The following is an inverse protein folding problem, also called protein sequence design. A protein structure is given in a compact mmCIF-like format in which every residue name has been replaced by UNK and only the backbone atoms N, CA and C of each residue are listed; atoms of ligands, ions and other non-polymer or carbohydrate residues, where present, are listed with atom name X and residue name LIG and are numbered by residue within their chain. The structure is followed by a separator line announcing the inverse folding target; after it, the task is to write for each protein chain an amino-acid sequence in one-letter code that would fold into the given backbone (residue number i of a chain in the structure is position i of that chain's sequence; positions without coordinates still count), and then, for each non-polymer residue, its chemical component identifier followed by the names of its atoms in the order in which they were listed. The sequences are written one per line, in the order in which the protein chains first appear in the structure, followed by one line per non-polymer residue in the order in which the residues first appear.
data_IF_173726469687
#
_entry.id   IF_173726469687
#
_cell.length_a   1.000
_cell.length_b   1.000
_cell.length_c   1.000
_cell.angle_alpha   90.00
_cell.angle_beta   90.00
_cell.angle_gamma   90.00
#
_symmetry.space_group_name_H-M   'P 1'
#
loop_
_entity.id
_entity.type
_entity.pdbx_description
1 polymer ?
#
# COMPACT_ATOMS: atom_id res chain seq x y z
N UNK A 1 -35.27 -3.64 -52.50
CA UNK A 1 -35.60 -2.07 -51.77
C UNK A 1 -35.43 -1.95 -50.19
N UNK A 2 -35.52 -3.43 -49.40
CA UNK A 2 -35.77 -3.31 -48.20
C UNK A 2 -33.67 -3.74 -48.12
N UNK A 3 -32.89 -4.30 -49.04
CA UNK A 3 -31.73 -4.70 -49.09
C UNK A 3 -30.02 -3.41 -48.14
N UNK A 4 -30.87 -2.55 -48.76
CA UNK A 4 -29.58 -1.51 -47.87
C UNK A 4 -30.16 -0.71 -47.13
N UNK A 5 -31.40 -0.17 -46.77
CA UNK A 5 -31.68 -0.35 -45.20
C UNK A 5 -31.24 -1.26 -43.94
N UNK A 6 -31.18 -3.00 -44.26
CA UNK A 6 -30.61 -3.79 -43.62
C UNK A 6 -29.35 -3.95 -43.34
N UNK A 7 -28.95 -3.46 -44.78
CA UNK A 7 -27.05 -3.29 -44.66
C UNK A 7 -26.83 -2.16 -43.72
N UNK A 8 -26.74 -0.96 -43.77
CA UNK A 8 -27.11 -0.03 -43.28
C UNK A 8 -27.12 -0.24 -41.18
N UNK A 9 -28.58 -0.88 -41.34
CA UNK A 9 -28.44 -1.27 -39.67
C UNK A 9 -27.68 -2.15 -39.64
N UNK A 10 -27.44 -3.33 -39.96
CA UNK A 10 -26.65 -4.47 -39.71
C UNK A 10 -25.00 -3.68 -39.09
N UNK A 11 -24.78 -3.03 -40.19
CA UNK A 11 -23.33 -1.82 -40.21
C UNK A 11 -23.16 -1.19 -38.74
N UNK A 12 -24.03 -0.47 -38.69
CA UNK A 12 -24.23 0.45 -37.35
C UNK A 12 -24.15 -0.43 -36.32
N UNK A 13 -25.19 -1.72 -36.27
CA UNK A 13 -25.25 -2.67 -34.77
C UNK A 13 -23.81 -2.98 -34.89
N UNK A 14 -23.10 -4.04 -35.74
CA UNK A 14 -22.16 -4.74 -35.82
C UNK A 14 -20.64 -3.71 -35.46
N UNK A 15 -20.61 -2.30 -36.22
CA UNK A 15 -19.26 -1.18 -35.65
C UNK A 15 -19.55 -0.68 -34.55
N UNK A 16 -20.76 -0.54 -34.20
CA UNK A 16 -20.69 -0.09 -32.77
C UNK A 16 -21.02 -1.40 -31.59
N UNK A 17 -21.29 -2.41 -31.70
CA UNK A 17 -21.01 -3.85 -30.36
C UNK A 17 -19.43 -3.38 -30.85
N UNK A 18 -18.69 -3.68 -31.61
CA UNK A 18 -17.65 -3.98 -31.69
C UNK A 18 -16.34 -3.06 -30.86
N UNK A 19 -17.46 -1.95 -31.19
CA UNK A 19 -16.07 -0.63 -30.49
C UNK A 19 -16.89 -0.78 -29.41
N UNK A 20 -17.93 -1.19 -28.81
CA UNK A 20 -18.67 -1.09 -26.90
C UNK A 20 -17.71 -2.26 -26.50
N UNK A 21 -17.57 -2.93 -26.95
CA UNK A 21 -16.99 -4.51 -26.92
C UNK A 21 -15.29 -4.48 -26.13
N UNK A 22 -15.16 -3.70 -27.00
CA UNK A 22 -13.39 -3.29 -26.87
C UNK A 22 -13.12 -1.77 -26.10
N UNK A 23 -14.27 -0.70 -25.66
CA UNK A 23 -14.04 0.23 -24.88
C UNK A 23 -14.20 -1.05 -23.63
N UNK A 24 -14.99 -1.56 -23.21
CA UNK A 24 -15.27 -2.03 -21.70
C UNK A 24 -14.40 -2.69 -21.48
N UNK A 25 -14.03 -4.24 -22.25
CA UNK A 25 -12.61 -4.97 -22.34
C UNK A 25 -11.41 -4.14 -21.69
N UNK A 26 -11.22 -2.64 -22.48
CA UNK A 26 -10.04 -2.03 -22.27
C UNK A 26 -9.80 -1.27 -20.69
N UNK A 27 -11.51 -1.03 -20.68
CA UNK A 27 -11.36 -0.06 -18.90
C UNK A 27 -11.67 -1.06 -17.92
N UNK A 28 -12.25 -2.42 -18.29
CA UNK A 28 -11.97 -3.49 -16.98
C UNK A 28 -10.61 -4.50 -17.19
N UNK A 29 -9.64 -4.04 -17.96
CA UNK A 29 -8.24 -4.59 -17.79
C UNK A 29 -7.56 -3.75 -16.50
N UNK A 30 -7.12 -4.25 -15.76
CA UNK A 30 -7.05 -4.33 -14.46
C UNK A 30 -5.45 -3.88 -14.40
N UNK A 31 -4.39 -2.97 -13.81
CA UNK A 31 -3.04 -2.76 -13.90
C UNK A 31 -2.18 -4.15 -13.28
N UNK A 32 -2.59 -4.64 -12.72
CA UNK A 32 -1.86 -5.96 -12.22
C UNK A 32 -2.15 -6.99 -13.13
N UNK A 33 -3.09 -7.36 -13.90
CA UNK A 33 -2.76 -8.10 -15.00
C UNK A 33 -1.75 -7.78 -16.22
N UNK A 34 -2.03 -6.38 -16.07
CA UNK A 34 -1.09 -5.71 -17.21
C UNK A 34 0.54 -5.64 -17.16
N UNK A 35 0.37 -5.42 -16.05
CA UNK A 35 2.23 -5.94 -15.12
C UNK A 35 2.52 -7.32 -15.54
N UNK A 36 1.59 -8.00 -14.61
CA UNK A 36 1.70 -9.78 -14.85
C UNK A 36 2.17 -9.72 -16.57
N UNK A 37 1.08 -9.28 -17.68
CA UNK A 37 1.78 -9.87 -18.89
C UNK A 37 2.77 -8.59 -19.47
N UNK A 38 3.25 -8.02 -19.27
CA UNK A 38 4.14 -7.24 -19.16
C UNK A 38 5.54 -8.13 -18.86
N UNK A 39 5.56 -8.68 -17.45
CA UNK A 39 6.65 -9.10 -16.76
C UNK A 39 6.93 -10.90 -17.66
N UNK A 40 5.72 -11.44 -18.16
CA UNK A 40 5.93 -12.34 -18.96
C UNK A 40 6.64 -12.06 -20.39
N UNK A 41 6.89 -10.77 -21.07
CA UNK A 41 7.63 -10.37 -21.86
C UNK A 41 6.31 -10.58 -23.40
N UNK A 42 4.90 -10.32 -23.04
CA UNK A 42 4.25 -10.51 -24.11
C UNK A 42 3.65 -9.40 -24.92
N UNK A 43 3.26 -9.50 -26.37
CA UNK A 43 3.68 -8.07 -27.30
C UNK A 43 2.22 -7.69 -26.50
N UNK A 44 0.99 -8.49 -25.40
CA UNK A 44 -0.16 -8.07 -25.16
C UNK A 44 0.17 -7.26 -23.86
N UNK A 45 1.06 -7.80 -23.40
CA UNK A 45 1.46 -6.76 -21.91
C UNK A 45 2.00 -5.46 -22.53
N UNK A 46 2.99 -5.14 -23.23
CA UNK A 46 3.42 -4.01 -23.89
C UNK A 46 2.35 -3.32 -24.44
N UNK A 47 1.56 -3.47 -25.68
CA UNK A 47 0.39 -3.13 -26.28
C UNK A 47 -0.79 -2.55 -24.83
N UNK A 48 -1.18 -3.08 -23.97
CA UNK A 48 -1.93 -2.85 -23.19
C UNK A 48 -1.54 -1.69 -21.63
N UNK A 49 0.56 -2.04 -21.73
CA UNK A 49 0.70 -0.53 -20.71
C UNK A 49 0.80 0.26 -21.12
N UNK A 50 1.02 0.67 -22.80
CA UNK A 50 1.02 1.58 -23.27
C UNK A 50 -0.53 2.38 -23.51
N UNK A 51 -1.25 1.40 -23.90
CA UNK A 51 -2.52 1.87 -23.33
C UNK A 51 -2.96 2.74 -21.99
N UNK A 52 -2.92 1.73 -20.77
CA UNK A 52 -3.32 2.42 -19.71
C UNK A 52 -2.06 3.53 -19.51
N UNK A 53 -1.11 3.87 -19.50
CA UNK A 53 -0.23 4.98 -19.11
C UNK A 53 -0.43 5.91 -20.25
N UNK A 54 -1.47 5.85 -21.20
CA UNK A 54 -2.03 7.05 -21.92
C UNK A 54 -3.37 6.46 -22.31
N UNK A 55 -4.78 6.52 -21.62
CA UNK A 55 -5.59 5.68 -22.37
C UNK A 55 -6.38 6.53 -23.13
N UNK A 56 -6.56 7.62 -22.64
CA UNK A 56 -7.10 8.98 -23.78
C UNK A 56 -6.96 8.80 -25.57
N UNK A 57 -5.74 7.75 -25.52
CA UNK A 57 -5.26 7.77 -27.01
C UNK A 57 -6.17 6.58 -27.34
N UNK A 58 -6.16 5.40 -27.12
CA UNK A 58 -6.93 4.35 -27.27
C UNK A 58 -8.53 4.80 -27.24
N UNK A 59 -8.92 5.14 -26.32
CA UNK A 59 -10.34 5.74 -25.87
C UNK A 59 -10.78 6.35 -26.67
N UNK A 60 -10.17 7.65 -27.54
CA UNK A 60 -10.42 8.90 -28.45
C UNK A 60 -10.71 7.66 -29.50
N UNK A 61 -10.05 6.80 -30.20
CA UNK A 61 -9.89 6.08 -31.36
C UNK A 61 -11.18 5.26 -31.23
N UNK A 62 -11.34 4.67 -30.40
CA UNK A 62 -12.40 3.86 -30.17
C UNK A 62 -13.84 4.72 -30.26
N UNK A 63 -14.42 5.74 -29.63
CA UNK A 63 -15.04 6.59 -29.43
C UNK A 63 -15.52 7.26 -31.09
N UNK A 64 -14.23 7.75 -31.22
CA UNK A 64 -14.20 8.59 -32.63
C UNK A 64 -14.80 7.58 -34.05
N UNK A 65 -14.35 6.30 -34.12
CA UNK A 65 -14.59 4.89 -34.66
C UNK A 65 -16.55 4.73 -35.05
N UNK A 66 -17.15 4.62 -33.32
CA UNK A 66 -18.57 4.48 -33.18
C UNK A 66 -19.22 5.85 -33.75
N UNK A 67 -18.82 6.95 -33.16
CA UNK A 67 -19.59 7.79 -33.51
C UNK A 67 -19.64 8.06 -35.30
N UNK A 68 -18.94 7.98 -36.03
CA UNK A 68 -18.93 7.78 -37.37
C UNK A 68 -19.75 6.84 -37.79
N UNK A 69 -19.20 5.56 -37.38
CA UNK A 69 -20.74 4.36 -37.98
C UNK A 69 -21.54 4.97 -37.52
N UNK A 70 -22.41 5.19 -36.14
CA UNK A 70 -23.49 5.44 -36.15
C UNK A 70 -24.03 6.68 -36.18
N UNK A 71 -23.26 7.59 -36.62
CA UNK A 71 -23.44 9.00 -37.63
C UNK A 71 -24.11 8.85 -38.84
N UNK A 72 -22.76 7.96 -39.69
CA UNK A 72 -22.90 7.88 -41.20
C UNK A 72 -24.26 6.58 -41.41
N UNK A 73 -24.48 5.45 -40.20
CA UNK A 73 -25.51 4.64 -40.64
C UNK A 73 -26.91 5.24 -39.97
N UNK A 74 -27.04 5.84 -39.29
CA UNK A 74 -28.23 6.79 -38.95
C UNK A 74 -28.93 7.54 -40.22
N UNK A 75 -27.93 8.23 -40.51
CA UNK A 75 -28.39 9.06 -42.05
C UNK A 75 -29.14 7.62 -43.30
N UNK A 76 -28.15 6.83 -43.29
CA UNK A 76 -28.10 6.13 -44.24
C UNK A 76 -29.46 5.23 -44.25
N UNK A 77 -30.26 5.08 -42.79
CA UNK A 77 -31.21 4.42 -42.53
C UNK A 77 -32.36 5.35 -42.68
N UNK A 78 -32.35 6.72 -42.41
CA UNK A 78 -33.27 7.55 -42.16
C UNK A 78 -33.13 7.55 -43.81
N UNK A 79 -32.45 7.72 -45.23
CA UNK A 79 -32.55 8.19 -46.05
C UNK A 79 -33.60 7.01 -46.45
N UNK A 80 -33.38 5.62 -46.32
CA UNK A 80 -33.60 4.54 -47.18
C UNK A 80 -35.31 4.69 -46.61
N UNK A 81 -35.33 4.98 -45.17
CA UNK A 81 -36.49 4.83 -45.10
C UNK A 81 -37.72 5.19 -45.57
N UNK A 82 -37.08 6.92 -46.15
CA UNK A 82 -37.71 8.01 -46.60
C UNK A 82 -38.16 7.21 -47.97
N UNK A 83 -37.66 6.76 -48.46
CA UNK A 83 -37.77 6.39 -50.13
C UNK A 83 -38.48 5.19 -49.78
N UNK A 84 -38.77 4.24 -48.80
CA UNK A 84 -39.37 3.28 -48.59
C UNK A 84 -41.13 3.68 -48.21
N UNK A 85 -41.06 4.49 -47.71
CA UNK A 85 -42.23 5.31 -46.82
C UNK A 85 -42.82 6.78 -47.06
N UNK A 86 -42.81 7.00 -48.42
CA UNK A 86 -42.93 8.88 -48.95
C UNK A 86 -44.03 9.52 -47.81
N UNK A 87 -45.19 8.47 -48.09
CA UNK A 87 -46.52 9.36 -47.68
C UNK A 87 -46.16 8.96 -46.25
N UNK A 88 -45.54 8.55 -44.97
CA UNK A 88 -45.92 8.44 -44.13
C UNK A 88 -44.76 8.92 -42.91
N UNK A 89 -45.17 10.18 -42.85
CA UNK A 89 -43.60 11.52 -42.03
C UNK A 89 -43.55 10.60 -41.15
N UNK A 90 -44.75 10.08 -40.37
CA UNK A 90 -44.57 9.79 -38.87
C UNK A 90 -43.80 8.57 -38.41
N UNK A 91 -43.67 7.39 -39.91
CA UNK A 91 -42.95 6.33 -39.82
C UNK A 91 -41.47 6.52 -39.17
N UNK A 92 -41.39 7.60 -40.74
CA UNK A 92 -40.30 8.00 -40.88
C UNK A 92 -39.39 8.81 -39.87
N UNK A 93 -40.31 9.47 -39.30
CA UNK A 93 -39.71 10.71 -38.54
C UNK A 93 -39.47 10.53 -37.23
N UNK A 94 -40.62 9.71 -36.53
CA UNK A 94 -40.15 9.20 -35.28
C UNK A 94 -40.18 7.51 -35.16
N UNK A 95 -40.74 6.88 -35.68
CA UNK A 95 -40.86 5.62 -35.19
C UNK A 95 -39.70 5.09 -36.05
N UNK A 96 -38.65 4.97 -36.78
CA UNK A 96 -37.76 4.45 -37.62
C UNK A 96 -36.24 5.20 -36.41
N UNK A 97 -36.49 6.09 -36.44
CA UNK A 97 -35.19 6.76 -35.13
C UNK A 97 -35.07 6.27 -33.44
N UNK A 98 -36.56 6.30 -33.35
CA UNK A 98 -37.14 5.13 -31.79
C UNK A 98 -36.39 3.65 -31.52
N UNK A 99 -37.08 3.59 -32.86
CA UNK A 99 -36.84 1.84 -33.08
C UNK A 99 -35.06 1.70 -33.45
N UNK A 100 -34.45 2.47 -33.96
CA UNK A 100 -32.77 2.59 -34.51
C UNK A 100 -32.52 2.76 -33.12
N UNK A 101 -32.45 3.68 -32.23
CA UNK A 101 -32.20 4.15 -30.69
C UNK A 101 -32.37 3.30 -29.66
N UNK A 102 -32.97 2.50 -30.01
CA UNK A 102 -33.32 1.30 -29.09
C UNK A 102 -32.60 0.09 -29.02
N UNK A 103 -32.74 0.18 -30.13
CA UNK A 103 -31.89 -1.47 -31.03
C UNK A 103 -29.83 -0.75 -30.72
N UNK A 104 -29.73 -0.06 -31.24
CA UNK A 104 -27.93 0.52 -30.78
C UNK A 104 -27.99 0.12 -29.80
N UNK A 105 -29.06 0.68 -28.51
CA UNK A 105 -28.81 1.11 -27.10
C UNK A 105 -28.22 -0.37 -26.17
N UNK A 106 -29.81 -1.48 -26.77
CA UNK A 106 -29.54 -3.01 -26.21
C UNK A 106 -28.39 -3.51 -27.23
N UNK A 107 -28.44 -3.62 -28.12
CA UNK A 107 -27.66 -4.23 -28.84
C UNK A 107 -26.52 -4.20 -29.58
N UNK A 108 -26.11 -2.82 -29.17
CA UNK A 108 -24.50 -2.19 -29.62
C UNK A 108 -24.02 -1.58 -28.42
N UNK A 109 -24.53 -1.15 -27.08
CA UNK A 109 -24.22 -0.55 -26.05
C UNK A 109 -24.26 -1.67 -24.68
N UNK A 110 -25.45 -1.78 -24.32
CA UNK A 110 -25.43 -2.65 -22.99
C UNK A 110 -24.67 -3.96 -23.51
N UNK A 111 -25.45 -4.54 -24.30
CA UNK A 111 -25.28 -6.09 -24.53
C UNK A 111 -23.26 -6.74 -24.71
N UNK A 112 -22.93 -5.66 -25.80
CA UNK A 112 -21.51 -5.62 -25.81
C UNK A 112 -20.63 -5.16 -24.50
N UNK A 113 -20.86 -4.08 -23.96
CA UNK A 113 -20.31 -3.49 -22.64
C UNK A 113 -19.74 -4.65 -21.53
N UNK A 114 -21.68 -5.28 -21.24
CA UNK A 114 -21.75 -6.66 -20.48
C UNK A 114 -20.37 -7.72 -21.05
N UNK A 115 -20.58 -7.84 -21.95
CA UNK A 115 -19.54 -9.01 -22.41
C UNK A 115 -18.52 -8.88 -22.34
N UNK A 116 -17.85 -7.47 -22.64
CA UNK A 116 -16.41 -6.45 -22.49
C UNK A 116 -16.06 -6.80 -21.33
N UNK A 117 -16.93 -6.75 -20.57
CA UNK A 117 -16.56 -6.19 -19.38
C UNK A 117 -16.34 -7.65 -18.34
N UNK A 118 -17.26 -8.73 -18.60
CA UNK A 118 -16.99 -9.78 -17.98
C UNK A 118 -16.15 -10.93 -18.71
N UNK A 119 -15.77 -10.60 -19.68
CA UNK A 119 -14.61 -11.24 -20.32
C UNK A 119 -13.44 -10.52 -20.84
N UNK A 120 -13.02 -9.77 -20.19
CA UNK A 120 -11.93 -8.78 -20.43
C UNK A 120 -10.61 -9.69 -20.50
N UNK A 121 -10.42 -10.59 -19.25
CA UNK A 121 -9.23 -11.54 -19.80
C UNK A 121 -8.87 -12.21 -21.25
N UNK A 122 -10.11 -13.15 -21.16
CA UNK A 122 -9.99 -13.34 -22.71
C UNK A 122 -10.12 -12.44 -23.89
N UNK A 123 -10.56 -11.56 -24.03
CA UNK A 123 -10.55 -10.29 -24.37
C UNK A 123 -9.45 -9.74 -24.65
N UNK A 124 -8.64 -9.68 -23.97
CA UNK A 124 -7.31 -9.16 -23.83
C UNK A 124 -5.84 -8.80 -25.09
N UNK A 125 -6.40 -9.84 -25.72
CA UNK A 125 -5.20 -10.04 -26.70
C UNK A 125 -6.02 -9.81 -27.92
N UNK A 126 -7.24 -9.60 -28.17
CA UNK A 126 -8.27 -9.04 -29.26
C UNK A 126 -7.72 -7.67 -28.61
N UNK A 127 -8.60 -7.34 -27.96
CA UNK A 127 -8.57 -6.01 -27.74
C UNK A 127 -7.45 -5.00 -27.91
N UNK A 128 -5.74 -5.56 -27.37
CA UNK A 128 -4.94 -5.04 -27.37
C UNK A 128 -4.61 -4.57 -29.04
N UNK A 129 -4.66 -6.04 -29.96
CA UNK A 129 -4.42 -5.97 -31.58
C UNK A 129 -5.54 -4.95 -31.87
N UNK A 130 -6.47 -4.97 -31.70
CA UNK A 130 -7.76 -4.44 -32.73
C UNK A 130 -7.98 -2.57 -32.39
N UNK A 131 -7.67 -2.59 -31.08
CA UNK A 131 -6.83 -1.09 -30.40
C UNK A 131 -5.76 -0.54 -31.33
N UNK A 132 -5.15 -1.60 -31.04
CA UNK A 132 -3.97 -1.09 -31.91
C UNK A 132 -3.50 -0.51 -33.54
N UNK A 133 -4.84 -1.49 -34.13
CA UNK A 133 -5.48 -1.41 -35.64
C UNK A 133 -5.98 -0.02 -35.60
N UNK A 134 -6.79 0.16 -34.75
CA UNK A 134 -7.87 1.48 -34.89
C UNK A 134 -6.90 2.53 -34.92
N UNK A 135 -5.97 2.87 -33.84
CA UNK A 135 -4.75 4.03 -33.50
C UNK A 135 -4.19 4.10 -34.71
N UNK A 136 -3.52 3.53 -35.27
CA UNK A 136 -3.36 3.09 -36.45
C UNK A 136 -4.04 4.04 -37.79
N UNK A 137 -5.19 3.29 -38.23
CA UNK A 137 -6.05 3.76 -38.99
C UNK A 137 -6.84 5.22 -39.22
N UNK A 138 -6.96 5.43 -37.19
CA UNK A 138 -7.52 6.95 -37.12
C UNK A 138 -6.36 7.86 -36.69
N UNK A 139 -4.95 7.52 -37.20
CA UNK A 139 -4.00 8.92 -36.75
C UNK A 139 -4.11 9.95 -36.87
N UNK A 140 -4.54 10.39 -38.06
CA UNK A 140 -4.74 11.97 -38.02
C UNK A 140 -5.58 12.70 -37.75
N UNK A 141 -7.01 11.82 -37.15
CA UNK A 141 -8.09 12.30 -36.12
C UNK A 141 -7.89 12.67 -35.33
N UNK A 142 -6.90 11.54 -34.26
CA UNK A 142 -6.51 11.66 -33.13
C UNK A 142 -5.60 12.58 -32.34
N UNK A 143 -4.82 12.61 -33.60
CA UNK A 143 -3.81 13.68 -33.46
C UNK A 143 -4.50 14.94 -33.53
N UNK A 144 -5.18 15.41 -34.12
CA UNK A 144 -6.02 16.76 -34.26
C UNK A 144 -6.69 16.37 -32.66
N UNK A 145 -7.37 15.96 -32.26
CA UNK A 145 -8.38 15.91 -31.30
C UNK A 145 -7.24 15.95 -30.20
N UNK A 146 -5.92 15.37 -29.64
CA UNK A 146 -5.00 15.64 -28.79
C UNK A 146 -4.49 16.70 -29.15
N UNK A 147 -4.36 17.49 -30.43
CA UNK A 147 -3.75 18.82 -30.13
C UNK A 147 -4.70 19.93 -29.77
N UNK A 148 -5.96 19.82 -29.75
CA UNK A 148 -6.97 20.02 -29.26
C UNK A 148 -6.79 20.15 -27.81
N UNK A 149 -7.21 18.77 -27.43
CA UNK A 149 -7.38 19.10 -26.06
C UNK A 149 -6.02 19.31 -24.79
N UNK A 150 -5.16 18.98 -25.65
CA UNK A 150 -3.57 19.52 -25.08
C UNK A 150 -3.88 20.84 -25.11
N UNK A 151 -4.19 21.66 -26.17
CA UNK A 151 -4.11 23.14 -26.07
C UNK A 151 -5.16 23.74 -25.34
N UNK A 152 -6.37 23.18 -25.14
CA UNK A 152 -7.56 23.84 -24.41
C UNK A 152 -7.83 23.35 -23.34
N UNK A 153 -7.44 21.92 -22.82
CA UNK A 153 -7.96 21.53 -21.71
C UNK A 153 -7.01 21.05 -20.76
N UNK A 154 -5.66 21.09 -20.79
CA UNK A 154 -4.86 20.34 -19.99
C UNK A 154 -3.63 21.79 -19.22
N UNK A 155 -4.00 21.99 -18.46
CA UNK A 155 -3.26 22.15 -17.41
C UNK A 155 -2.31 21.52 -16.90
N UNK A 156 -0.93 21.19 -16.92
CA UNK A 156 -0.27 20.18 -17.06
C UNK A 156 -0.36 20.25 -15.11
N UNK A 157 -0.94 19.24 -14.91
CA UNK A 157 -0.63 19.12 -13.67
C UNK A 157 0.09 17.22 -13.66
N UNK A 158 1.65 17.06 -14.05
CA UNK A 158 2.18 16.07 -14.07
C UNK A 158 2.32 14.97 -12.74
N UNK A 159 1.78 15.41 -11.75
CA UNK A 159 1.67 14.69 -10.52
C UNK A 159 0.69 13.26 -10.79
N UNK A 160 0.96 12.65 -11.49
CA UNK A 160 0.03 10.96 -11.14
C UNK A 160 0.91 9.81 -10.23
N UNK A 161 0.72 10.56 -8.94
CA UNK A 161 0.78 9.17 -8.06
C UNK A 161 -0.12 8.07 -8.63
N UNK A 162 0.62 7.36 -9.18
CA UNK A 162 -0.39 6.36 -9.81
C UNK A 162 -0.68 5.49 -8.79
N UNK A 163 -0.44 4.81 -7.83
CA UNK A 163 -0.75 4.42 -6.12
C UNK A 163 -0.53 5.43 -5.16
N UNK A 164 -1.17 5.84 -4.28
CA UNK A 164 -1.03 6.15 -2.73
C UNK A 164 -1.45 5.50 -1.93
N UNK A 165 -0.37 5.56 -0.58
CA UNK A 165 -0.35 4.45 0.27
C UNK A 165 -2.09 4.11 1.26
N UNK A 166 -2.32 5.09 0.89
CA UNK A 166 -4.27 4.98 1.30
C UNK A 166 -4.75 4.19 0.02
N UNK A 167 -4.23 3.70 -1.17
CA UNK A 167 -4.83 2.31 -2.30
C UNK A 167 -4.60 1.08 -2.10
N UNK A 168 -2.90 1.37 -1.33
CA UNK A 168 -2.16 -0.05 -0.86
C UNK A 168 -3.04 -0.30 0.52
N UNK A 169 -3.26 0.72 1.55
CA UNK A 169 -4.47 0.17 2.65
C UNK A 169 -5.77 -0.51 2.10
N UNK A 170 -6.36 0.43 1.00
CA UNK A 170 -7.62 -0.35 0.64
C UNK A 170 -7.42 -1.62 0.05
N UNK A 171 -6.29 -1.71 -0.62
CA UNK A 171 -6.43 -3.20 -1.36
C UNK A 171 -6.11 -4.40 -0.20
N UNK A 172 -5.40 -3.83 0.56
CA UNK A 172 -5.21 -4.88 1.53
C UNK A 172 -6.43 -5.13 2.07
N UNK A 173 -7.46 -4.02 2.42
CA UNK A 173 -8.88 -4.86 3.08
C UNK A 173 -9.87 -4.89 2.12
N UNK A 174 -9.46 -4.83 0.68
CA UNK A 174 -10.31 -5.97 -0.19
C UNK A 174 -10.33 -7.27 -0.21
N UNK A 175 -8.40 -7.30 0.13
CA UNK A 175 -8.28 -8.23 -0.39
C UNK A 175 -8.84 -9.62 1.33
N UNK A 176 -8.61 -8.92 2.22
CA UNK A 176 -8.78 -9.52 3.52
C UNK A 176 -10.54 -9.80 3.75
N UNK A 177 -11.23 -8.97 2.86
CA UNK A 177 -12.77 -9.36 2.78
C UNK A 177 -13.29 -9.97 1.89
N UNK A 178 -12.29 -10.30 0.39
CA UNK A 178 -12.53 -11.37 -0.82
C UNK A 178 -11.68 -12.65 -0.14
N UNK A 179 -11.16 -13.05 0.95
CA UNK A 179 -10.78 -14.08 1.21
C UNK A 179 -9.29 -14.48 0.71
N UNK A 180 -8.51 -13.51 0.12
CA UNK A 180 -7.61 -14.12 -0.33
C UNK A 180 -5.66 -13.33 0.18
N UNK A 181 -6.20 -12.55 1.45
CA UNK A 181 -5.38 -12.22 2.68
C UNK A 181 -5.79 -12.85 3.86
N UNK A 182 -5.03 -13.22 4.96
CA UNK A 182 -5.62 -13.53 6.07
C UNK A 182 -5.69 -12.23 6.88
N UNK A 183 -5.82 -12.38 8.17
CA UNK A 183 -6.70 -11.33 9.05
C UNK A 183 -4.47 -10.58 9.35
N UNK A 184 -3.85 -11.95 9.83
CA UNK A 184 -2.57 -11.61 10.32
C UNK A 184 -1.57 -10.76 8.93
N UNK A 185 -2.04 -11.11 7.69
CA UNK A 185 -1.22 -10.88 6.45
C UNK A 185 -1.73 -9.19 6.26
N UNK A 186 -3.14 -8.99 6.72
CA UNK A 186 -3.39 -7.42 6.46
C UNK A 186 -2.64 -6.77 7.85
N UNK A 187 -2.92 -7.13 8.41
CA UNK A 187 -2.57 -6.19 10.16
C UNK A 187 -1.04 -5.97 9.83
N UNK A 188 -0.14 -6.80 9.00
CA UNK A 188 1.10 -6.84 8.79
C UNK A 188 1.33 -5.56 7.74
N UNK A 189 0.65 -5.56 6.70
CA UNK A 189 1.00 -4.57 5.43
C UNK A 189 0.37 -3.25 6.33
N UNK A 190 -0.50 -3.34 6.76
CA UNK A 190 -1.57 -2.24 7.86
C UNK A 190 -0.28 -1.88 8.88
N UNK A 191 0.52 -2.27 9.77
CA UNK A 191 1.63 -1.96 10.14
C UNK A 191 2.75 -1.22 9.62
N UNK A 192 3.28 -2.11 8.60
CA UNK A 192 4.79 -1.65 7.74
C UNK A 192 4.29 -0.04 7.17
N UNK A 193 2.97 0.18 6.66
CA UNK A 193 2.61 1.38 6.02
C UNK A 193 2.93 2.27 6.96
N UNK A 194 2.43 1.95 8.50
CA UNK A 194 2.30 3.18 9.58
C UNK A 194 4.19 3.23 9.95
N UNK A 195 4.92 1.89 9.74
CA UNK A 195 5.65 1.92 10.98
C UNK A 195 6.92 3.35 10.69
N UNK A 196 7.00 4.00 9.51
CA UNK A 196 7.80 4.89 9.35
C UNK A 196 7.05 6.03 10.43
N UNK A 197 6.21 6.27 10.58
CA UNK A 197 5.33 7.44 11.29
C UNK A 197 5.51 7.41 12.50
N UNK A 198 6.08 6.12 12.98
CA UNK A 198 5.70 5.67 14.62
C UNK A 198 7.25 6.40 15.21
N UNK A 199 6.98 7.19 16.35
CA UNK A 199 8.05 7.49 16.79
C UNK A 199 8.96 6.77 17.86
N UNK A 200 10.05 6.25 18.31
CA UNK A 200 10.61 5.09 19.22
C UNK A 200 9.94 6.19 20.81
N UNK A 201 9.78 7.43 20.90
CA UNK A 201 9.12 7.61 22.50
C UNK A 201 7.80 6.58 22.57
N UNK A 202 7.02 6.51 21.28
CA UNK A 202 5.86 5.80 21.14
C UNK A 202 5.50 4.35 21.94
N UNK A 203 7.17 3.68 21.45
CA UNK A 203 7.31 2.42 21.59
C UNK A 203 8.15 1.93 23.11
N UNK A 204 8.91 2.78 23.41
CA UNK A 204 10.09 2.32 24.02
C UNK A 204 10.00 2.26 25.63
N UNK A 205 10.35 1.63 26.01
CA UNK A 205 10.51 1.16 27.54
C UNK A 205 10.87 1.90 28.28
N UNK A 206 9.91 2.92 29.25
CA UNK A 206 10.32 4.07 29.98
C UNK A 206 11.75 3.94 31.28
N UNK A 207 11.91 4.98 31.50
CA UNK A 207 13.32 4.93 32.45
C UNK A 207 12.68 4.25 33.39
N UNK A 208 11.46 4.42 34.51
CA UNK A 208 10.49 4.16 35.42
C UNK A 208 10.75 2.69 35.66
N UNK A 209 11.26 1.75 34.62
CA UNK A 209 10.97 0.30 34.66
C UNK A 209 12.54 -0.04 34.13
N UNK A 210 13.20 0.15 33.81
CA UNK A 210 14.96 0.02 33.35
C UNK A 210 15.23 -0.64 34.80
N UNK A 211 16.49 -1.88 34.69
CA UNK A 211 17.17 -2.46 35.17
C UNK A 211 18.76 -2.23 35.19
N UNK A 212 19.28 -1.48 36.06
CA UNK A 212 20.52 -0.96 36.09
C UNK A 212 21.66 -1.11 37.16
N UNK A 213 22.91 -1.46 36.63
CA UNK A 213 23.72 -2.10 37.91
C UNK A 213 24.56 -0.76 37.78
N UNK A 214 25.23 -0.62 38.87
CA UNK A 214 26.96 0.14 38.79
C UNK A 214 28.03 -0.58 38.13
N UNK A 215 28.57 -0.07 37.57
CA UNK A 215 29.98 -0.24 36.63
C UNK A 215 31.23 -0.59 37.55
N UNK A 216 30.76 -0.38 38.93
CA UNK A 216 32.27 -0.67 40.14
C UNK A 216 31.42 -2.07 40.52
N UNK A 217 30.41 -2.44 40.51
CA UNK A 217 29.85 -3.83 41.07
C UNK A 217 30.96 -4.53 40.70
N UNK A 218 30.91 -5.71 41.77
CA UNK A 218 31.81 -6.92 41.57
C UNK A 218 31.11 -8.34 41.06
N UNK A 219 32.05 -8.98 39.85
CA UNK A 219 31.10 -10.05 39.25
C UNK A 219 30.58 -11.00 40.02
N UNK A 220 31.27 -11.21 41.29
CA UNK A 220 30.37 -11.82 42.04
C UNK A 220 29.27 -11.35 42.93
N UNK A 221 29.08 -10.14 42.71
CA UNK A 221 28.29 -9.40 43.51
C UNK A 221 26.86 -9.53 42.44
N UNK A 222 26.93 -9.31 41.23
CA UNK A 222 26.17 -9.53 40.46
C UNK A 222 25.77 -10.93 40.08
N UNK A 223 26.73 -11.75 40.47
CA UNK A 223 25.62 -13.20 40.21
C UNK A 223 25.05 -13.13 41.30
N UNK A 224 25.23 -12.87 42.55
CA UNK A 224 23.87 -13.13 44.16
C UNK A 224 23.17 -12.50 43.44
N UNK A 225 22.57 -11.70 42.12
CA UNK A 225 21.47 -10.64 42.26
C UNK A 225 21.08 -11.41 41.23
N UNK A 226 21.30 -12.53 40.16
CA UNK A 226 21.03 -13.65 38.89
C UNK A 226 19.45 -14.12 38.92
N UNK A 227 19.13 -14.37 40.01
CA UNK A 227 17.68 -14.50 40.03
C UNK A 227 16.69 -13.44 40.01
N UNK A 228 16.61 -12.22 39.97
CA UNK A 228 16.00 -11.01 39.82
C UNK A 228 16.23 -10.65 38.73
N UNK A 229 17.49 -10.59 37.97
CA UNK A 229 18.14 -10.31 36.53
C UNK A 229 17.22 -11.40 35.67
N UNK A 230 16.21 -10.52 34.99
CA UNK A 230 15.68 -11.43 34.35
C UNK A 230 15.86 -11.27 33.12
N UNK A 231 16.75 -9.89 32.83
CA UNK A 231 16.76 -9.63 31.17
C UNK A 231 18.22 -10.20 30.69
N UNK A 232 18.67 -10.49 29.94
CA UNK A 232 19.54 -10.59 28.76
C UNK A 232 20.94 -9.35 28.78
N UNK A 233 20.16 -8.17 28.94
CA UNK A 233 21.23 -6.73 28.63
C UNK A 233 20.66 -5.90 30.01
N UNK A 234 22.32 -6.14 30.79
CA UNK A 234 21.89 -5.01 31.81
C UNK A 234 22.51 -3.90 31.28
N UNK A 235 21.93 -2.53 32.13
CA UNK A 235 22.73 -1.45 31.70
C UNK A 235 23.20 -1.25 33.15
N UNK A 236 24.29 -0.28 32.59
CA UNK A 236 25.25 -0.09 33.66
C UNK A 236 25.42 1.81 34.05
N UNK A 237 25.33 1.91 35.02
CA UNK A 237 25.62 2.87 35.65
C UNK A 237 27.10 3.66 36.15
N UNK A 238 27.32 4.99 35.63
CA UNK A 238 28.69 5.33 35.87
C UNK A 238 29.01 5.04 37.70
N UNK A 239 28.11 4.86 38.52
CA UNK A 239 28.11 4.40 39.50
C UNK A 239 27.19 4.55 40.33
N UNK A 240 26.85 3.86 41.58
CA UNK A 240 25.67 4.16 42.51
C UNK A 240 25.06 4.97 42.71
N UNK A 241 25.33 6.48 42.77
CA UNK A 241 24.75 8.08 42.75
C UNK A 241 24.66 8.40 41.51
N UNK A 242 25.17 7.66 40.18
CA UNK A 242 24.99 8.20 38.88
C UNK A 242 23.81 7.82 38.32
N UNK A 243 22.79 8.37 37.87
CA UNK A 243 21.95 8.28 36.85
C UNK A 243 22.29 8.29 35.92
N UNK A 244 23.50 8.25 35.37
CA UNK A 244 24.29 8.67 33.84
C UNK A 244 24.36 6.99 33.30
N UNK A 245 24.08 6.62 32.17
CA UNK A 245 24.32 5.07 31.74
C UNK A 245 25.21 5.47 30.79
N UNK A 246 26.14 4.13 30.83
CA UNK A 246 27.78 4.57 30.23
C UNK A 246 27.76 3.21 29.44
N UNK A 247 26.81 2.66 29.29
CA UNK A 247 26.88 1.31 28.38
C UNK A 247 25.81 0.05 29.22
N UNK A 248 26.16 -0.72 28.68
CA UNK A 248 25.63 -1.90 29.15
C UNK A 248 26.63 -3.41 29.04
N UNK A 249 25.72 -4.36 29.34
CA UNK A 249 26.90 -5.86 29.63
C UNK A 249 25.61 -6.88 28.87
N UNK A 250 26.43 -8.09 29.17
CA UNK A 250 25.72 -9.50 28.55
C UNK A 250 25.56 -10.18 30.12
N UNK A 251 24.29 -10.18 30.20
CA UNK A 251 24.48 -10.99 31.50
C UNK A 251 24.72 -12.23 31.69
N UNK A 252 24.97 -13.42 30.82
CA UNK A 252 25.59 -14.57 30.12
C UNK A 252 27.32 -14.92 30.13
N UNK A 253 27.45 -13.43 29.26
CA UNK A 253 29.25 -12.93 29.36
C UNK A 253 29.55 -13.12 30.47
N UNK A 254 29.27 -12.27 31.26
CA UNK A 254 29.52 -12.25 33.00
C UNK A 254 29.67 -13.23 33.81
N UNK A 255 28.60 -13.93 33.66
CA UNK A 255 28.20 -15.63 34.08
C UNK A 255 29.88 -16.75 34.07
N UNK A 256 29.86 -16.67 32.58
CA UNK A 256 30.47 -17.15 31.77
C UNK A 256 31.87 -16.97 32.63
N UNK A 257 32.67 -15.64 32.81
CA UNK A 257 33.72 -15.43 33.19
C UNK A 257 33.67 -15.67 34.40
N UNK A 258 32.92 -15.56 35.32
CA UNK A 258 32.72 -16.34 36.63
C UNK A 258 33.49 -17.51 37.06
N UNK A 259 33.19 -18.46 35.93
CA UNK A 259 33.26 -19.43 35.90
C UNK A 259 34.75 -19.87 35.26
N UNK A 260 35.34 -19.09 35.00
CA UNK A 260 36.86 -19.24 34.89
C UNK A 260 37.71 -18.03 36.00
N UNK A 261 37.09 -18.55 37.50
CA UNK A 261 37.75 -17.52 38.44
C UNK A 261 37.92 -16.25 38.79
N UNK A 262 37.16 -15.35 37.68
CA UNK A 262 37.30 -14.08 37.42
C UNK A 262 36.73 -13.26 38.24
N UNK A 263 36.47 -13.69 39.81
CA UNK A 263 35.54 -13.55 40.59
C UNK A 263 35.90 -11.89 40.96
N UNK A 264 37.32 -11.31 40.18
CA UNK A 264 37.53 -10.13 41.00
C UNK A 264 37.32 -8.99 39.88
N UNK A 265 37.01 -8.99 39.00
CA UNK A 265 36.41 -8.23 37.82
C UNK A 265 35.49 -7.68 38.09
N UNK A 266 35.21 -6.51 37.59
CA UNK A 266 34.02 -5.25 37.64
C UNK A 266 33.53 -5.41 36.51
N UNK A 267 31.94 -5.08 36.75
CA UNK A 267 31.16 -4.95 35.24
C UNK A 267 31.56 -3.89 34.33
N UNK A 268 32.19 -2.74 34.62
CA UNK A 268 32.91 -2.03 34.08
C UNK A 268 33.70 -2.88 32.96
N UNK A 269 34.23 -4.14 33.73
CA UNK A 269 35.61 -4.49 32.42
C UNK A 269 35.00 -5.67 31.67
N UNK A 270 33.82 -6.00 31.73
CA UNK A 270 32.55 -6.35 30.37
C UNK A 270 31.94 -5.34 29.48
N UNK A 271 32.09 -3.82 29.85
CA UNK A 271 31.18 -2.60 29.70
C UNK A 271 31.24 -3.14 27.95
N UNK A 272 29.92 -3.21 27.11
CA UNK A 272 29.50 -2.36 25.69
C UNK A 272 29.19 -0.86 25.58
N UNK A 273 29.44 -0.91 24.39
CA UNK A 273 29.18 0.63 23.78
C UNK A 273 27.62 0.23 23.72
N UNK A 274 26.58 1.36 24.03
CA UNK A 274 25.46 1.85 23.81
C UNK A 274 25.25 2.75 22.69
N UNK A 275 24.27 2.44 21.99
CA UNK A 275 23.97 3.69 20.95
C UNK A 275 23.08 4.21 21.40
N UNK A 276 22.99 5.83 21.58
CA UNK A 276 21.66 6.86 22.09
C UNK A 276 21.03 7.35 20.84
N UNK A 277 19.98 7.24 20.80
CA UNK A 277 19.08 7.85 19.94
C UNK A 277 17.83 8.98 20.60
N UNK A 278 17.58 10.50 20.00
CA UNK A 278 16.46 10.87 20.46
C UNK A 278 15.47 10.29 20.51
N UNK A 279 14.23 10.60 21.18
CA UNK A 279 13.03 9.99 21.75
C UNK A 279 12.17 10.63 20.00
N UNK A 280 12.49 11.34 19.47
CA UNK A 280 11.67 11.43 18.40
C UNK A 280 12.06 11.05 17.05
N UNK A 281 13.24 9.93 17.10
CA UNK A 281 13.75 9.13 15.99
C UNK A 281 12.43 8.18 15.69
N UNK A 282 12.38 7.86 14.31
CA UNK A 282 11.14 6.91 13.75
C UNK A 282 11.81 6.21 13.95
N UNK A 283 10.93 4.78 14.04
CA UNK A 283 11.24 3.56 14.36
C UNK A 283 11.80 2.77 12.95
N UNK A 284 11.38 3.48 11.78
CA UNK A 284 12.05 2.65 10.44
C UNK A 284 13.88 2.93 10.43
N UNK A 285 14.00 4.48 11.31
CA UNK A 285 15.10 4.58 11.26
C UNK A 285 15.79 4.11 12.73
N UNK A 286 15.41 3.87 13.40
CA UNK A 286 16.09 3.17 14.52
C UNK A 286 15.81 1.58 14.01
N UNK A 287 14.92 0.92 13.20
CA UNK A 287 15.86 -0.59 12.53
C UNK A 287 16.74 -0.35 11.68
N UNK A 288 17.10 0.47 11.21
CA UNK A 288 18.75 0.60 10.04
C UNK A 288 19.81 0.82 11.11
N UNK A 289 19.31 1.61 11.93
CA UNK A 289 20.76 1.76 12.90
C UNK A 289 20.89 0.65 13.39
N UNK A 290 19.93 -0.45 14.44
CA UNK A 290 20.45 -1.32 14.60
C UNK A 290 21.04 -2.61 13.52
N UNK A 291 20.40 -2.89 12.40
CA UNK A 291 20.91 -3.50 11.54
C UNK A 291 22.73 -3.12 11.35
N UNK A 292 22.85 -1.71 11.06
CA UNK A 292 24.41 -1.20 10.84
C UNK A 292 25.23 -1.08 11.92
N UNK A 293 24.86 -1.16 12.94
CA UNK A 293 25.53 -1.70 14.29
C UNK A 293 26.01 -2.21 14.72
N UNK A 294 25.15 -3.44 14.59
CA UNK A 294 25.20 -4.96 14.65
C UNK A 294 24.30 -4.89 16.53
N UNK A 295 24.08 -4.31 17.00
CA UNK A 295 22.99 -3.53 18.18
C UNK A 295 22.06 -3.99 18.75
N UNK A 296 21.62 -4.58 19.21
CA UNK A 296 20.02 -4.67 19.67
C UNK A 296 19.34 -4.09 20.72
N UNK A 297 20.07 -3.18 21.45
CA UNK A 297 19.39 -1.93 22.03
C UNK A 297 20.36 -0.86 22.30
N UNK A 298 19.08 0.40 21.85
CA UNK A 298 19.55 1.94 22.03
C UNK A 298 18.96 2.32 23.16
N UNK A 299 20.10 3.22 23.99
CA UNK A 299 19.41 4.34 24.71
C UNK A 299 18.88 5.20 24.52
N UNK A 300 17.72 5.78 24.96
CA UNK A 300 16.97 6.95 24.46
C UNK A 300 17.11 8.12 25.27
N UNK A 301 16.74 8.48 24.28
CA UNK A 301 17.26 10.12 25.04
C UNK A 301 16.25 11.68 25.43
N UNK A 302 15.70 12.32 25.93
CA UNK A 302 15.00 13.50 25.94
C UNK A 302 15.09 14.65 24.94
N UNK A 303 15.31 15.89 24.75
CA UNK A 303 15.60 17.19 24.52
C UNK A 303 16.12 17.73 25.67
N UNK A 304 16.69 17.30 26.73
CA UNK A 304 17.56 17.68 27.67
C UNK A 304 18.57 16.85 27.64
N UNK A 305 19.04 16.13 26.67
CA UNK A 305 19.55 14.64 27.08
C UNK A 305 19.75 13.85 28.10
N UNK A 306 18.72 14.36 28.83
CA UNK A 306 17.84 13.07 29.89
C UNK A 306 17.96 11.60 29.53
N UNK A 307 17.97 10.52 30.54
CA UNK A 307 17.42 9.11 29.66
C UNK A 307 16.12 9.16 29.86
N UNK A 308 15.22 9.18 28.62
CA UNK A 308 14.01 8.97 28.89
C UNK A 308 13.33 7.45 28.82
N UNK A 309 14.62 6.26 27.97
CA UNK A 309 13.96 5.21 28.24
C UNK A 309 15.07 4.38 27.80
N UNK A 310 14.70 3.20 27.08
CA UNK A 310 15.50 1.96 26.42
C UNK A 310 14.77 1.63 25.37
N UNK A 311 15.07 1.27 23.93
CA UNK A 311 14.52 0.48 23.03
C UNK A 311 15.51 -0.76 22.26
N UNK A 312 14.56 -1.94 21.95
CA UNK A 312 15.11 -2.99 21.55
C UNK A 312 15.21 -3.63 20.39
N UNK A 313 15.16 -4.33 19.65
CA UNK A 313 15.13 -4.87 17.99
C UNK A 313 13.87 -5.29 18.64
N UNK A 314 13.87 -5.99 19.84
CA UNK A 314 11.94 -6.92 19.75
C UNK A 314 11.07 -5.85 19.68
N UNK A 315 11.31 -4.52 20.29
CA UNK A 315 10.13 -3.75 20.21
C UNK A 315 9.92 -2.89 18.81
N UNK A 316 11.13 -2.91 18.14
CA UNK A 316 10.54 -2.88 16.65
C UNK A 316 10.08 -3.82 15.97
N UNK A 317 10.56 -5.20 15.92
CA UNK A 317 9.70 -6.17 15.11
C UNK A 317 8.03 -6.31 15.98
N UNK A 318 7.92 -6.33 17.14
CA UNK A 318 6.39 -5.80 17.86
C UNK A 318 5.52 -4.98 17.40
N UNK A 319 6.56 -3.52 17.07
CA UNK A 319 5.96 -3.06 15.76
C UNK A 319 5.49 -3.09 14.72
N UNK A 320 5.68 -4.10 14.35
CA UNK A 320 5.92 -4.44 12.60
C UNK A 320 4.91 -5.81 12.97
N UNK A 321 4.77 -6.35 13.97
CA UNK A 321 3.84 -7.85 14.14
C UNK A 321 2.39 -6.97 14.81
N UNK A 322 2.68 -6.00 15.14
CA UNK A 322 1.64 -5.57 15.80
C UNK A 322 0.92 -6.58 17.48
N UNK A 323 1.65 -7.17 17.55
CA UNK A 323 1.56 -8.05 18.61
C UNK A 323 2.65 -8.65 19.84
N UNK A 324 2.53 -8.51 21.00
CA UNK A 324 3.59 -8.35 22.02
C UNK A 324 4.64 -9.84 21.63
N UNK A 325 6.01 -9.79 21.88
CA UNK A 325 7.25 -10.95 21.62
C UNK A 325 7.14 -11.28 23.24
N UNK A 326 6.30 -12.23 23.85
CA UNK A 326 6.54 -12.49 25.32
C UNK A 326 7.36 -13.78 25.46
N UNK A 327 8.38 -13.82 26.20
CA UNK A 327 9.01 -15.55 26.06
C UNK A 327 8.74 -16.00 27.43
N UNK A 328 8.98 -17.22 28.08
CA UNK A 328 8.74 -18.15 29.06
C UNK A 328 9.00 -17.58 29.93
N UNK A 329 9.75 -16.66 30.34
CA UNK A 329 10.47 -15.98 31.63
C UNK A 329 9.86 -14.74 31.92
N UNK A 330 9.52 -14.49 31.05
CA UNK A 330 8.54 -12.92 30.89
C UNK A 330 7.66 -12.54 32.31
N UNK A 331 7.74 -12.25 33.27
CA UNK A 331 6.28 -12.13 33.96
C UNK A 331 5.87 -10.69 33.79
N UNK A 332 5.96 -10.08 33.17
CA UNK A 332 4.65 -8.86 32.52
C UNK A 332 5.34 -8.52 31.00
N UNK A 333 4.00 -8.83 29.79
CA UNK A 333 4.05 -8.87 28.54
C UNK A 333 4.11 -7.43 28.33
N UNK A 334 3.94 -6.83 28.81
CA UNK A 334 4.14 -5.46 28.53
C UNK A 334 4.63 -4.39 29.42
N UNK A 335 6.11 -4.15 29.93
CA UNK A 335 6.96 -3.06 30.31
C UNK A 335 6.29 -1.84 30.51
N UNK A 336 5.30 -1.12 29.01
CA UNK A 336 5.02 -0.18 29.04
C UNK A 336 3.93 0.24 29.74
N UNK A 337 3.07 -0.89 29.55
CA UNK A 337 2.26 -1.11 30.19
C UNK A 337 2.15 -1.18 32.32
N UNK A 338 2.70 -1.40 32.28
CA UNK A 338 3.66 -1.78 33.74
C UNK A 338 4.25 -0.86 34.47
N UNK A 339 4.87 -0.07 33.56
CA UNK A 339 5.10 1.67 34.10
C UNK A 339 4.25 2.70 34.11
N UNK A 340 2.69 2.46 33.07
CA UNK A 340 1.96 3.27 33.62
C UNK A 340 1.05 3.24 34.30
N UNK A 341 0.42 1.68 34.75
CA UNK A 341 0.26 0.82 36.21
C UNK A 341 0.96 1.17 37.23
N UNK A 342 2.43 1.34 37.53
CA UNK A 342 3.45 1.63 38.37
C UNK A 342 2.93 3.24 38.75
N UNK A 343 2.69 4.20 37.63
CA UNK A 343 2.71 5.89 37.95
C UNK A 343 1.62 5.66 38.70
N UNK A 344 0.24 5.17 38.25
CA UNK A 344 -1.19 5.40 38.42
C UNK A 344 -0.97 5.31 39.74
N UNK A 345 -0.52 3.67 40.59
CA UNK A 345 -0.70 3.50 41.78
C UNK A 345 0.43 4.66 42.69
N UNK A 346 1.36 5.32 42.18
CA UNK A 346 2.16 5.75 42.71
C UNK A 346 1.12 7.13 42.88
N UNK A 347 0.24 8.15 41.98
CA UNK A 347 -0.25 9.05 41.93
C UNK A 347 -1.63 9.06 42.81
N UNK A 348 -1.96 7.79 43.13
CA UNK A 348 -3.26 7.24 44.07
C UNK A 348 -2.53 7.51 45.53
N UNK A 349 -1.60 7.06 46.14
CA UNK A 349 -0.65 6.78 47.07
C UNK A 349 -0.78 8.34 47.65
N UNK A 350 -0.19 9.08 46.99
CA UNK A 350 0.24 10.10 47.04
C UNK A 350 -1.34 11.63 47.09
N UNK A 351 -2.02 11.25 46.60
CA UNK A 351 -3.76 11.89 47.05
C UNK A 351 -4.12 11.13 47.91
N UNK A 352 -3.78 10.21 48.50
CA UNK A 352 -4.45 9.51 49.73
C UNK A 352 -3.50 9.95 51.01
N UNK A 353 -2.37 10.19 50.90
CA UNK A 353 -1.64 11.14 51.98
C UNK A 353 -1.76 12.57 52.28
N UNK A 354 -2.35 13.40 51.24
CA UNK A 354 -2.88 14.92 51.02
C UNK A 354 -4.20 14.69 51.67
N UNK A 355 -5.28 13.78 51.80
CA UNK A 355 -6.40 13.96 52.18
C UNK A 355 -6.29 13.05 53.55
#
# INVERSE_FOLDING_TARGET
MYTALIVYLIAAIGISFFCSMLEAALLSTTPSYTQAKLNEGTRTGKLLNEFKNNIDRPLSAILTLNTIANTFCAIGVGKEASKLWPNHITVTALFVPIAMTFAILVFSEITPKTIGANNWKRLAPFTAKSVQFLLILLMPVIWFLQVYTKKFLMKHNDNKEIFSRADFLAMADIGSSEGELDEVESKLIYNLLHFKNVQVKDVMTPRSVIVSEPADMYANEFYELQEELIFSRILLEESKESENIIGYVLKDEVLEHLLDDENHKQLKDFKRKIITVPETHTMLNMFNDFIKSHEHIALVIDEYNGVAGIITMEDVIETILGDEIVDETDKVADLQEYAIQQGKSMSDNVKKVES
#
